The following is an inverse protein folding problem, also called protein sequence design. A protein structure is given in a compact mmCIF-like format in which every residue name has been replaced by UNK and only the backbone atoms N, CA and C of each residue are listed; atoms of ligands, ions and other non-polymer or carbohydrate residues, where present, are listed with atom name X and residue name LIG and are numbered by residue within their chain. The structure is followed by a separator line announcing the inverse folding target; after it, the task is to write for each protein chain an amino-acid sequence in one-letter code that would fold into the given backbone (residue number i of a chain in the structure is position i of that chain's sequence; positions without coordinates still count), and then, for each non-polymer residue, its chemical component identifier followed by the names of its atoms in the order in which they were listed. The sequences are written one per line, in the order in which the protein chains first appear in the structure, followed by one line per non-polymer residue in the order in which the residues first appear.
data_IF_463707691684
#
_entry.id   IF_463707691684
#
_cell.length_a   1.000
_cell.length_b   1.000
_cell.length_c   1.000
_cell.angle_alpha   90.00
_cell.angle_beta   90.00
_cell.angle_gamma   90.00
#
_symmetry.space_group_name_H-M   'P 1'
#
loop_
_entity.id
_entity.type
_entity.pdbx_description
1 polymer ?
#
# COMPACT_ATOMS: atom_id res chain seq x y z
N UNK A 1 -18.13 -19.57 -17.53
CA UNK A 1 -17.17 -19.46 -17.03
C UNK A 1 -16.00 -18.99 -17.34
N UNK A 2 -15.95 -17.32 -17.05
CA UNK A 2 -14.38 -16.80 -17.49
C UNK A 2 -13.21 -17.48 -16.60
N UNK A 3 -12.21 -17.92 -17.12
CA UNK A 3 -10.99 -18.34 -16.33
C UNK A 3 -11.05 -16.97 -15.72
N UNK A 4 -10.43 -17.45 -13.98
CA UNK A 4 -9.51 -16.72 -13.12
C UNK A 4 -8.56 -17.29 -13.03
N UNK A 5 -7.46 -15.99 -12.36
CA UNK A 5 -6.53 -16.14 -11.59
C UNK A 5 -6.06 -15.61 -10.34
N UNK A 6 -4.83 -15.73 -9.67
CA UNK A 6 -4.70 -15.16 -8.70
C UNK A 6 -3.80 -14.13 -8.49
N UNK A 7 -3.85 -13.62 -8.06
CA UNK A 7 -2.71 -12.44 -7.81
C UNK A 7 -1.25 -13.11 -6.53
N UNK A 8 -0.15 -13.01 -7.48
CA UNK A 8 1.00 -13.73 -6.42
C UNK A 8 1.44 -13.46 -5.51
N UNK A 9 1.36 -12.46 -5.07
CA UNK A 9 1.64 -11.68 -4.40
C UNK A 9 0.11 -11.24 -2.70
N UNK A 10 -0.45 -10.32 -3.40
CA UNK A 10 -2.09 -10.45 -2.27
C UNK A 10 -3.19 -11.31 -1.85
N UNK A 11 -3.38 -12.29 -3.06
CA UNK A 11 -3.86 -13.58 -3.45
C UNK A 11 -5.70 -13.44 -4.00
N UNK A 12 -5.63 -12.10 -3.92
CA UNK A 12 -6.88 -11.41 -5.19
C UNK A 12 -6.86 -12.29 -6.66
N UNK A 13 -8.14 -12.69 -6.07
CA UNK A 13 -8.69 -13.80 -7.20
C UNK A 13 -9.68 -12.95 -8.17
N UNK A 14 -9.11 -12.80 -9.56
CA UNK A 14 -9.88 -11.80 -10.65
C UNK A 14 -9.86 -12.85 -12.06
N UNK A 15 -10.98 -12.41 -12.78
CA UNK A 15 -10.95 -12.85 -14.20
C UNK A 15 -9.44 -12.65 -15.10
N UNK A 16 -9.16 -13.28 -16.01
CA UNK A 16 -8.02 -13.05 -16.84
C UNK A 16 -8.80 -12.25 -17.55
N UNK A 17 -7.78 -11.22 -17.36
CA UNK A 17 -8.04 -10.21 -18.71
C UNK A 17 -6.72 -9.66 -19.12
N UNK A 18 -6.78 -8.93 -19.96
CA UNK A 18 -5.47 -8.16 -20.98
C UNK A 18 -5.64 -6.74 -20.08
N UNK A 19 -4.09 -6.44 -20.19
CA UNK A 19 -4.31 -5.03 -20.06
C UNK A 19 -2.91 -4.62 -19.28
N UNK A 20 -2.78 -3.61 -18.69
CA UNK A 20 -1.43 -3.10 -17.85
C UNK A 20 -1.26 -3.65 -16.49
N UNK A 21 0.30 -3.51 -15.67
CA UNK A 21 0.22 -3.94 -14.32
C UNK A 21 0.67 -2.45 -14.33
N UNK A 22 1.34 -2.56 -12.94
CA UNK A 22 2.03 -1.53 -12.51
C UNK A 22 4.06 -1.69 -13.06
N UNK A 23 4.45 -0.25 -13.35
CA UNK A 23 5.91 -0.63 -13.35
C UNK A 23 6.70 -1.43 -12.87
N UNK A 24 6.48 -1.40 -11.45
CA UNK A 24 7.41 -2.60 -10.90
C UNK A 24 6.70 -2.56 -9.57
N UNK A 25 5.42 -2.47 -9.55
CA UNK A 25 4.99 -3.37 -8.31
C UNK A 25 4.29 -4.41 -8.90
N UNK A 26 4.31 -5.51 -8.53
CA UNK A 26 4.16 -6.84 -9.35
C UNK A 26 2.60 -7.02 -8.86
N UNK A 27 1.88 -7.75 -10.01
CA UNK A 27 -0.07 -8.18 -9.97
C UNK A 27 -0.54 -8.53 -11.27
N UNK A 28 -1.53 -9.05 -11.16
CA UNK A 28 -1.98 -9.29 -12.16
C UNK A 28 -2.78 -8.47 -12.84
N UNK A 29 -2.60 -8.24 -14.13
CA UNK A 29 -3.41 -7.15 -14.50
C UNK A 29 -4.98 -6.87 -14.00
N UNK A 30 -5.92 -8.24 -13.35
CA UNK A 30 -7.13 -7.78 -12.95
C UNK A 30 -6.79 -7.70 -11.90
N UNK A 31 -6.12 -7.91 -10.73
CA UNK A 31 -5.85 -7.13 -9.23
C UNK A 31 -5.16 -5.83 -9.66
N UNK A 32 -4.66 -5.12 -10.78
CA UNK A 32 -4.14 -3.84 -10.67
C UNK A 32 -5.72 -3.14 -10.99
N UNK A 33 -6.47 -3.47 -12.03
CA UNK A 33 -7.94 -2.97 -12.36
C UNK A 33 -8.48 -2.99 -10.86
N UNK A 34 -8.86 -3.79 -10.08
CA UNK A 34 -9.59 -3.66 -9.11
C UNK A 34 -8.94 -2.49 -7.95
N UNK A 35 -7.89 -2.40 -7.94
CA UNK A 35 -7.06 -1.51 -7.40
C UNK A 35 -7.50 -0.09 -8.22
N UNK A 36 -7.24 0.32 -9.57
CA UNK A 36 -7.45 1.25 -10.61
C UNK A 36 -9.16 1.87 -9.93
N UNK A 37 -10.21 0.49 -9.99
CA UNK A 37 -11.46 0.64 -9.53
C UNK A 37 -11.36 1.31 -8.06
N UNK A 38 -10.91 0.89 -7.03
CA UNK A 38 -11.01 1.68 -5.62
C UNK A 38 -10.42 2.98 -6.17
N UNK A 39 -9.68 2.99 -6.42
CA UNK A 39 -8.76 4.67 -6.65
C UNK A 39 -9.76 6.03 -7.51
N UNK A 40 -10.33 5.14 -8.68
CA UNK A 40 -11.28 5.99 -9.50
C UNK A 40 -12.88 6.69 -8.22
N UNK A 41 -13.01 5.95 -7.84
CA UNK A 41 -13.95 5.54 -6.61
C UNK A 41 -13.19 6.92 -5.29
N UNK A 42 -12.26 6.61 -5.15
CA UNK A 42 -11.48 7.72 -4.13
C UNK A 42 -11.65 8.94 -4.91
N UNK A 43 -11.24 8.85 -5.99
CA UNK A 43 -10.81 10.89 -6.82
C UNK A 43 -11.89 11.22 -6.90
N UNK A 44 -13.50 10.27 -7.05
CA UNK A 44 -14.68 11.03 -7.35
C UNK A 44 -15.31 11.53 -5.70
N UNK A 45 -15.37 11.00 -4.94
CA UNK A 45 -15.80 11.34 -3.32
C UNK A 45 -14.43 11.89 -2.30
N UNK A 46 -14.26 12.77 -1.81
CA UNK A 46 -13.26 13.43 -0.86
C UNK A 46 -13.62 12.46 0.84
N UNK A 47 -15.26 11.63 0.87
CA UNK A 47 -15.41 10.88 1.78
C UNK A 47 -14.56 9.75 1.93
N UNK A 48 -14.26 8.96 0.53
CA UNK A 48 -12.99 8.02 0.39
C UNK A 48 -11.42 8.61 0.41
N UNK A 49 -11.82 9.72 -0.45
CA UNK A 49 -10.50 10.43 -0.75
C UNK A 49 -9.27 10.98 0.58
N UNK A 50 -9.73 11.15 1.63
CA UNK A 50 -9.78 11.64 3.30
C UNK A 50 -8.93 10.32 3.35
N UNK A 51 -8.92 8.92 2.83
CA UNK A 51 -8.35 8.08 3.15
C UNK A 51 -6.90 7.71 2.19
N UNK A 52 -6.55 8.49 0.64
CA UNK A 52 -6.17 7.96 -0.15
C UNK A 52 -4.66 7.23 0.37
N UNK A 53 -4.24 8.29 0.96
CA UNK A 53 -2.70 7.77 1.01
C UNK A 53 -2.36 6.44 1.43
N UNK A 54 -3.35 5.67 2.53
CA UNK A 54 -3.28 4.60 3.53
C UNK A 54 -3.79 3.30 2.18
N UNK A 55 -4.30 3.99 0.99
CA UNK A 55 -4.83 3.07 -0.06
C UNK A 55 -3.67 2.45 -1.05
N UNK A 56 -2.64 3.42 -1.11
CA UNK A 56 -1.44 4.04 -1.59
C UNK A 56 -0.24 3.17 -1.04
N UNK A 57 -0.33 3.20 0.27
CA UNK A 57 0.41 2.72 1.28
C UNK A 57 0.48 1.11 1.13
N UNK A 58 -0.48 0.56 1.43
CA UNK A 58 -0.89 -0.80 1.50
C UNK A 58 -1.00 -1.60 0.02
N UNK A 59 -1.46 -0.65 -1.01
CA UNK A 59 -1.36 -1.78 -2.32
C UNK A 59 0.22 -1.44 -2.36
N UNK A 60 0.88 -1.03 -1.96
CA UNK A 60 2.58 -0.57 -2.77
C UNK A 60 3.33 -1.58 -1.87
N UNK A 61 3.08 -1.87 -0.43
CA UNK A 61 3.89 -2.88 0.22
C UNK A 61 3.42 -4.26 -0.10
N UNK A 62 1.86 -4.43 0.01
CA UNK A 62 1.74 -5.42 -0.97
C UNK A 62 1.72 -5.92 -1.92
N UNK A 63 2.39 -5.58 -3.14
CA UNK A 63 2.63 -5.40 -4.29
C UNK A 63 4.41 -5.42 -4.53
N UNK A 64 5.20 -6.20 -3.86
CA UNK A 64 7.11 -5.20 -3.84
C UNK A 64 7.12 -6.59 -5.00
N UNK A 65 8.31 -5.60 -5.76
CA UNK A 65 8.53 -6.11 -6.77
C UNK A 65 10.06 -6.67 -6.90
N UNK A 66 10.75 -6.57 -7.50
CA UNK A 66 12.41 -7.32 -8.02
C UNK A 66 13.02 -6.32 -6.98
N UNK A 67 14.16 -6.61 -6.75
CA UNK A 67 14.75 -5.13 -6.20
C UNK A 67 15.52 -4.47 -7.26
N UNK A 68 15.34 -3.46 -7.05
CA UNK A 68 15.38 -1.97 -7.70
C UNK A 68 15.51 -0.91 -7.07
N UNK A 69 16.34 0.14 -7.57
CA UNK A 69 16.11 1.25 -7.28
C UNK A 69 14.89 2.49 -6.60
N UNK A 70 13.77 1.91 -8.16
CA UNK A 70 12.32 2.12 -7.79
C UNK A 70 11.34 1.35 -6.84
N UNK A 71 11.43 0.19 -6.65
CA UNK A 71 11.22 -0.94 -5.51
C UNK A 71 11.71 -0.65 -4.46
N UNK A 72 12.97 -0.56 -4.41
CA UNK A 72 13.34 -0.29 -2.44
C UNK A 72 13.01 1.18 -2.53
N UNK A 73 13.11 2.43 -3.06
CA UNK A 73 12.33 3.82 -2.59
C UNK A 73 11.09 3.36 -2.24
N UNK A 74 10.33 2.87 -2.97
CA UNK A 74 8.81 2.09 -2.68
C UNK A 74 8.25 1.66 -1.34
N UNK A 75 9.26 1.04 -0.88
CA UNK A 75 8.93 0.22 -0.17
C UNK A 75 9.38 0.95 1.50
N UNK A 76 10.37 1.52 1.32
CA UNK A 76 11.13 2.34 2.29
C UNK A 76 10.10 3.85 2.69
N UNK A 77 9.52 4.08 1.67
CA UNK A 77 8.99 5.47 1.85
C UNK A 77 7.33 4.41 2.32
N UNK A 78 6.82 3.68 1.89
CA UNK A 78 5.19 3.70 2.16
C UNK A 78 5.16 2.54 3.45
N UNK A 79 6.54 2.42 3.76
CA UNK A 79 6.69 1.62 5.05
C UNK A 79 6.66 2.69 6.41
N UNK A 80 7.85 3.28 5.91
CA UNK A 80 7.66 4.31 7.25
C UNK A 80 6.43 5.44 6.68
N UNK A 81 5.59 5.45 6.14
CA UNK A 81 4.29 6.32 5.85
C UNK A 81 3.09 5.46 6.69
N UNK A 82 3.41 3.58 6.99
CA UNK A 82 2.45 3.32 7.69
C UNK A 82 2.67 3.02 9.03
N UNK A 83 3.95 3.59 9.36
CA UNK A 83 4.64 3.16 10.92
C UNK A 83 4.40 4.52 11.16
N UNK A 84 4.25 5.87 10.77
CA UNK A 84 3.72 7.09 10.85
C UNK A 84 2.51 7.45 11.36
N UNK A 85 1.59 6.00 10.95
CA UNK A 85 0.00 6.38 10.73
C UNK A 85 -0.35 5.32 11.72
N UNK A 86 0.28 4.40 12.21
CA UNK A 86 0.18 3.05 12.86
C UNK A 86 0.41 3.24 14.54
N UNK A 87 1.70 3.78 14.31
CA UNK A 87 2.84 3.54 15.77
C UNK A 87 2.89 4.92 15.95
N UNK A 88 2.98 6.36 15.21
CA UNK A 88 2.95 7.18 15.87
C UNK A 88 1.89 8.50 16.08
N UNK A 89 0.79 7.79 15.40
CA UNK A 89 -0.47 8.89 15.38
C UNK A 89 -0.86 9.88 14.12
N UNK A 90 0.25 9.70 13.33
CA UNK A 90 -0.07 10.66 12.33
C UNK A 90 -1.23 10.70 11.48
N UNK A 91 -2.42 11.81 11.20
CA UNK A 91 -3.18 11.55 10.58
C UNK A 91 -3.11 11.37 9.11
N UNK A 92 -3.94 10.65 8.07
CA UNK A 92 -4.02 10.20 7.01
C UNK A 92 -3.55 11.07 6.08
N UNK A 93 -4.36 12.27 6.56
CA UNK A 93 -4.36 13.42 5.57
C UNK A 93 -2.74 14.23 5.54
N UNK A 94 -1.93 13.91 6.56
CA UNK A 94 -0.22 14.22 6.44
C UNK A 94 0.47 13.38 5.95
N UNK A 95 0.38 12.01 5.37
CA UNK A 95 0.62 10.70 4.73
C UNK A 95 1.69 10.85 3.74
N UNK A 96 1.26 11.55 3.02
CA UNK A 96 1.67 12.67 1.75
C UNK A 96 3.01 13.45 2.14
N UNK A 97 2.87 14.26 3.24
CA UNK A 97 4.19 14.93 3.61
C UNK A 97 4.76 14.06 4.15
N UNK A 98 4.96 12.71 5.47
CA UNK A 98 5.79 12.01 5.59
C UNK A 98 6.18 11.29 4.40
N UNK A 99 5.91 11.19 3.62
CA UNK A 99 6.64 10.04 2.07
C UNK A 99 7.40 11.31 1.16
N UNK A 100 7.01 12.59 1.50
CA UNK A 100 8.16 13.45 0.70
C UNK A 100 9.15 13.78 1.42
N UNK A 101 8.89 14.03 2.88
CA UNK A 101 10.22 14.06 4.35
C UNK A 101 11.26 12.89 3.93
N UNK A 102 10.64 11.94 3.64
CA UNK A 102 10.98 10.42 3.85
C UNK A 102 11.99 10.04 2.24
N UNK A 103 11.27 10.96 1.19
CA UNK A 103 12.09 10.79 -0.25
C UNK A 103 13.53 11.77 -0.74
N UNK A 104 13.62 12.44 0.99
CA UNK A 104 14.93 12.99 1.09
C UNK A 104 16.00 12.02 1.68
N UNK A 105 15.97 11.12 1.99
CA UNK A 105 16.71 10.01 2.15
C UNK A 105 17.02 9.02 1.47
N UNK A 106 16.38 8.91 0.24
CA UNK A 106 16.67 8.24 -0.58
C UNK A 106 17.76 7.20 -1.52
N UNK A 107 18.46 8.41 -0.90
CA UNK A 107 20.20 8.04 -1.10
C UNK A 107 20.86 6.68 -1.17
N UNK A 108 20.01 6.59 0.47
CA UNK A 108 20.60 5.57 1.45
C UNK A 108 19.77 4.39 1.86
N UNK A 109 18.74 4.23 0.90
CA UNK A 109 17.65 3.41 1.20
C UNK A 109 18.54 1.92 0.61
N UNK A 110 17.98 0.87 1.61
CA UNK A 110 18.32 -0.27 1.43
C UNK A 110 17.33 -0.95 0.76
N UNK A 111 17.58 -2.70 0.08
CA UNK A 111 16.86 -3.10 0.26
C UNK A 111 15.85 -3.60 1.61
N UNK A 112 14.50 -4.05 1.75
CA UNK A 112 14.00 -4.89 2.50
C UNK A 112 13.16 -5.78 1.91
N UNK A 113 13.70 -7.11 2.26
CA UNK A 113 13.25 -8.43 2.10
C UNK A 113 11.91 -8.31 2.05
N UNK A 114 10.63 -8.55 1.49
CA UNK A 114 9.66 -8.68 1.80
C UNK A 114 8.57 -9.83 2.51
N UNK A 115 7.85 -9.85 3.19
CA UNK A 115 7.35 -10.93 4.05
C UNK A 115 7.09 -12.52 3.43
N UNK A 116 7.46 -13.44 3.96
CA UNK A 116 6.91 -14.94 3.36
C UNK A 116 5.63 -14.72 2.49
N UNK A 117 4.92 -14.00 3.15
CA UNK A 117 2.96 -13.62 2.24
C UNK A 117 2.70 -12.54 2.82
N UNK A 118 2.04 -11.87 1.49
CA UNK A 118 1.51 -11.02 1.45
C UNK A 118 0.17 -11.41 1.27
N UNK A 119 -0.57 -12.91 1.29
CA UNK A 119 -1.60 -13.24 0.78
C UNK A 119 -3.01 -13.15 2.02
N UNK A 120 -3.92 -12.97 1.34
CA UNK A 120 -5.22 -12.54 2.39
C UNK A 120 -6.03 -10.93 2.09
N UNK A 121 -5.81 -10.20 3.34
CA UNK A 121 -7.26 -9.14 3.44
C UNK A 121 -6.58 -8.13 1.72
N UNK A 122 -6.93 -7.77 1.11
CA UNK A 122 -6.44 -6.94 -0.21
C UNK A 122 -7.57 -6.15 -0.61
N UNK A 123 -6.77 -5.29 -1.60
CA UNK A 123 -8.02 -4.39 -1.88
C UNK A 123 -9.38 -4.15 -2.76
N UNK A 124 -9.82 -5.66 -2.69
CA UNK A 124 -11.09 -6.35 -3.36
C UNK A 124 -12.28 -5.91 -2.15
N UNK A 125 -11.70 -5.94 -0.83
CA UNK A 125 -12.74 -5.71 0.45
C UNK A 125 -13.60 -3.99 0.20
N UNK A 126 -12.71 -3.24 -0.40
CA UNK A 126 -13.53 -2.16 -0.59
C UNK A 126 -14.41 -2.22 -1.96
N UNK A 127 -14.15 -2.56 -2.73
CA UNK A 127 -15.07 -2.42 -3.64
C UNK A 127 -16.78 -2.36 -3.99
N UNK A 128 -17.10 -3.60 -2.88
CA UNK A 128 -18.24 -3.80 -2.41
C UNK A 128 -19.29 -2.68 -1.12
N UNK A 129 -17.98 -2.21 -0.83
CA UNK A 129 -18.07 -0.92 0.59
C UNK A 129 -18.80 0.45 0.24
N UNK A 130 -20.05 0.97 0.36
CA UNK A 130 -20.64 1.74 -0.26
C UNK A 130 -20.78 3.11 1.04
N UNK A 131 -20.69 2.65 2.00
CA UNK A 131 -21.01 3.13 2.89
C UNK A 131 -19.39 4.19 3.83
N UNK A 132 -18.67 5.16 3.79
CA UNK A 132 -17.75 5.76 4.31
C UNK A 132 -17.01 5.22 5.37
N UNK A 133 -17.96 5.13 6.54
CA UNK A 133 -17.07 4.66 7.98
C UNK A 133 -17.03 3.10 7.52
N UNK A 134 -17.72 2.36 6.99
CA UNK A 134 -17.50 0.87 6.75
C UNK A 134 -16.13 0.88 6.06
N UNK A 135 -16.05 1.99 4.90
CA UNK A 135 -14.79 1.74 3.71
C UNK A 135 -13.78 2.36 4.98
N UNK A 136 -13.51 2.99 5.71
CA UNK A 136 -12.66 3.26 6.47
C UNK A 136 -12.32 2.22 7.51
N UNK A 137 -13.10 1.49 7.68
CA UNK A 137 -12.75 0.61 8.85
C UNK A 137 -12.10 -0.94 7.98
N UNK A 138 -12.37 -0.96 6.52
CA UNK A 138 -11.90 -2.21 5.80
C UNK A 138 -10.66 -1.77 5.44
N UNK A 139 -9.99 0.02 5.02
CA UNK A 139 -8.98 0.04 4.82
C UNK A 139 -8.42 -0.02 5.54
N UNK A 140 -8.54 0.43 7.28
CA UNK A 140 -7.51 0.31 8.07
C UNK A 140 -7.34 -0.84 8.10
N UNK A 141 -7.98 -1.72 8.21
CA UNK A 141 -7.67 -3.25 8.64
C UNK A 141 -6.97 -3.84 7.56
N UNK A 142 -6.62 -3.52 6.40
CA UNK A 142 -6.11 -4.02 4.65
C UNK A 142 -4.92 -3.28 5.10
N UNK A 143 -4.57 -1.64 5.18
CA UNK A 143 -3.62 -1.26 5.88
C UNK A 143 -2.63 -1.87 7.08
N UNK A 144 -3.33 -2.26 7.95
CA UNK A 144 -2.71 -3.01 9.43
C UNK A 144 -2.06 -4.51 8.63
N UNK A 145 -3.43 -5.37 8.53
CA UNK A 145 -2.32 -6.52 7.71
C UNK A 145 -1.79 -6.52 6.86
N UNK A 146 -1.41 -4.99 6.35
CA UNK A 146 -0.35 -5.30 5.69
C UNK A 146 1.21 -4.55 6.24
N UNK A 147 0.78 -3.86 7.19
CA UNK A 147 1.83 -3.35 7.97
C UNK A 147 2.52 -4.44 8.92
N UNK A 148 1.57 -4.95 9.30
CA UNK A 148 1.87 -5.91 10.05
C UNK A 148 2.90 -7.27 9.54
N UNK A 149 2.56 -7.55 8.48
CA UNK A 149 3.68 -8.56 8.10
C UNK A 149 5.17 -7.70 7.85
N UNK A 150 5.22 -6.63 7.49
CA UNK A 150 6.29 -6.13 7.55
C UNK A 150 7.28 -5.64 8.75
N UNK A 151 7.09 -6.03 9.51
CA UNK A 151 7.45 -6.32 11.12
C UNK A 151 9.10 -6.36 11.43
N UNK A 152 9.46 -7.64 10.34
CA UNK A 152 11.05 -7.48 10.73
C UNK A 152 11.93 -6.03 10.11
N UNK A 153 10.47 -5.15 9.62
CA UNK A 153 11.19 -3.91 8.91
C UNK A 153 10.87 -2.65 9.72
N UNK A 154 10.52 -2.59 10.97
CA UNK A 154 9.68 -1.45 11.53
C UNK A 154 11.01 -0.84 12.19
N UNK A 155 11.54 -1.32 12.47
CA UNK A 155 13.01 -1.08 13.16
C UNK A 155 13.74 0.80 11.90
N UNK A 156 13.75 0.24 10.98
CA UNK A 156 13.83 0.40 9.93
C UNK A 156 13.32 1.91 9.61
N UNK A 157 12.01 1.48 9.35
CA UNK A 157 11.10 2.74 9.35
C UNK A 157 10.77 3.85 10.55
N UNK A 158 10.91 3.05 11.64
CA UNK A 158 11.27 3.93 13.39
C UNK A 158 12.46 5.14 13.20
N UNK A 159 13.66 4.66 12.82
CA UNK A 159 14.57 5.36 12.26
C UNK A 159 14.81 6.20 11.50
N UNK A 160 14.22 6.06 10.01
CA UNK A 160 13.90 6.87 9.65
C UNK A 160 12.99 8.13 9.41
N UNK A 161 11.80 7.55 10.71
CA UNK A 161 10.73 8.60 10.87
C UNK A 161 10.96 9.19 11.68
N UNK A 162 12.21 9.12 12.92
CA UNK A 162 12.78 9.82 13.75
C UNK A 162 13.48 11.05 13.24
N UNK A 163 14.27 10.68 12.52
CA UNK A 163 15.11 11.87 10.99
C UNK A 163 14.09 12.42 10.56
N UNK A 164 12.88 12.36 10.17
CA UNK A 164 12.27 13.72 9.26
C UNK A 164 11.90 14.83 10.14
N UNK A 165 12.04 14.58 11.82
CA UNK A 165 12.02 16.18 11.95
C UNK A 165 10.93 16.69 12.51
N UNK A 166 9.73 15.51 12.62
CA UNK A 166 7.98 16.03 13.05
C UNK A 166 7.38 16.42 11.74
N UNK A 167 6.08 16.04 11.88
CA UNK A 167 5.48 15.74 10.73
C UNK A 167 3.75 16.50 11.24
#
# INVERSE_FOLDING_TARGET
MTPTQTCPFCGLQSDVIQGPTHRYLVSTPGCWKVYGDVLAREYEDFRFFRLHDLTVDAYALQHPGEPSDQTIRSAVIHLTSLYAYFEEGVPAAKLSRVKQLAARFKSEFTWLDPPETLSGLNCATLLSCEDPGEYETRLIAWADFVYTRWQNHHTTARELYRRLGGV
#
